data_IF_011102731919
#
_entry.id   IF_011102731919
#
_cell.length_a   1.000
_cell.length_b   1.000
_cell.length_c   1.000
_cell.angle_alpha   90.00
_cell.angle_beta   90.00
_cell.angle_gamma   90.00
#
_symmetry.space_group_name_H-M   'P 1'
#
loop_
_entity.id
_entity.type
_entity.pdbx_description
1 polymer ?
#
# COMPACT_ATOMS: atom_id res chain seq x y z
N UNK A 1 2.18 6.14 -11.82
CA UNK A 1 3.75 5.84 -11.10
C UNK A 1 4.81 5.76 -12.24
N UNK A 2 4.95 4.58 -13.09
CA UNK A 2 5.86 4.22 -13.53
C UNK A 2 6.17 4.92 -15.26
N UNK A 3 4.90 5.91 -15.42
CA UNK A 3 4.26 7.08 -16.31
C UNK A 3 5.51 8.47 -16.03
N UNK A 4 5.51 8.90 -14.84
CA UNK A 4 6.38 9.83 -14.14
C UNK A 4 7.48 10.05 -13.60
N UNK A 5 8.21 8.84 -13.64
CA UNK A 5 9.40 8.88 -12.86
C UNK A 5 9.87 9.55 -11.88
N UNK A 6 8.94 10.06 -10.99
CA UNK A 6 8.78 11.01 -10.13
C UNK A 6 9.08 9.88 -9.25
N UNK A 7 9.50 10.37 -7.55
CA UNK A 7 9.45 10.10 -6.30
C UNK A 7 8.05 9.64 -5.74
N UNK A 8 8.04 8.35 -5.22
CA UNK A 8 6.90 8.15 -4.41
C UNK A 8 7.11 8.27 -3.26
N UNK A 9 6.15 8.89 -2.44
CA UNK A 9 6.30 8.59 -0.68
C UNK A 9 4.86 7.87 -0.54
N UNK A 10 5.05 7.37 0.77
CA UNK A 10 4.01 6.94 1.31
C UNK A 10 3.70 7.42 2.52
N UNK A 11 1.64 8.02 2.67
CA UNK A 11 1.34 8.93 3.53
C UNK A 11 0.37 7.89 4.67
N UNK A 12 0.71 8.25 5.70
CA UNK A 12 -0.36 7.57 6.74
C UNK A 12 -0.62 8.78 8.02
N UNK A 13 -1.47 7.88 8.24
CA UNK A 13 -1.97 9.82 9.71
C UNK A 13 -2.69 8.57 10.34
N UNK A 14 -2.09 8.43 11.73
CA UNK A 14 -2.44 7.75 12.89
C UNK A 14 -2.78 8.45 13.98
N UNK A 15 -4.07 8.73 15.04
CA UNK A 15 -4.52 9.17 16.02
C UNK A 15 -4.19 8.35 17.34
N UNK A 16 -2.97 9.21 17.99
CA UNK A 16 -2.58 8.70 19.03
C UNK A 16 -3.51 9.76 20.44
N UNK A 17 -2.56 9.58 21.65
CA UNK A 17 -3.41 10.33 22.84
C UNK A 17 -3.07 11.78 22.79
N UNK A 18 -2.27 12.21 22.01
CA UNK A 18 -2.03 13.37 22.10
C UNK A 18 -2.35 14.22 20.72
N UNK A 19 -3.09 13.91 19.95
CA UNK A 19 -3.33 14.20 18.09
C UNK A 19 -3.16 13.50 17.58
N UNK A 20 -2.87 13.36 16.30
CA UNK A 20 -2.69 12.91 14.94
C UNK A 20 -0.93 13.21 14.82
N UNK A 21 -0.32 11.99 14.08
CA UNK A 21 0.83 11.62 14.14
C UNK A 21 0.79 11.36 12.54
N UNK A 22 1.41 12.30 11.61
CA UNK A 22 1.79 12.31 10.27
C UNK A 22 2.85 11.65 9.65
N UNK A 23 2.99 10.68 9.06
CA UNK A 23 4.11 9.82 8.70
C UNK A 23 4.24 10.19 7.15
N UNK A 24 4.90 10.88 6.54
CA UNK A 24 5.86 10.68 5.26
C UNK A 24 7.29 9.91 5.31
N UNK A 25 7.02 8.76 4.34
CA UNK A 25 7.96 8.34 4.09
C UNK A 25 8.62 7.91 2.51
N UNK A 26 9.46 7.77 2.05
CA UNK A 26 10.21 7.90 0.75
C UNK A 26 9.90 6.55 0.71
N UNK A 27 9.28 5.76 -0.52
CA UNK A 27 8.62 4.59 -0.49
C UNK A 27 9.44 4.48 -2.39
N UNK A 28 9.78 4.83 -3.29
CA UNK A 28 10.47 4.52 -4.29
C UNK A 28 10.87 6.16 -4.82
N UNK A 29 12.19 6.47 -5.37
CA UNK A 29 12.49 7.55 -6.42
C UNK A 29 12.32 7.61 -7.61
N UNK A 30 12.06 6.08 -8.03
CA UNK A 30 11.33 5.77 -9.45
C UNK A 30 10.93 4.75 -9.35
N UNK A 31 9.55 4.25 -10.35
CA UNK A 31 9.25 2.97 -10.55
C UNK A 31 9.48 2.88 -11.88
N UNK A 32 10.36 1.90 -12.25
CA UNK A 32 10.44 1.62 -13.92
C UNK A 32 10.35 0.33 -14.24
N UNK A 33 9.86 -0.13 -15.42
CA UNK A 33 10.17 -1.16 -16.20
C UNK A 33 9.97 -0.90 -17.60
N UNK A 34 10.12 -1.93 -17.91
CA UNK A 34 10.12 -2.56 -19.33
C UNK A 34 8.61 -3.40 -19.64
N UNK A 35 8.09 -3.60 -20.49
CA UNK A 35 6.44 -4.05 -21.40
C UNK A 35 6.75 -5.54 -20.68
N UNK A 36 7.78 -6.42 -20.51
CA UNK A 36 8.02 -7.70 -20.22
C UNK A 36 8.28 -8.01 -18.89
N UNK A 37 8.44 -7.29 -18.35
CA UNK A 37 8.92 -7.18 -16.78
C UNK A 37 7.51 -6.37 -15.70
N UNK A 38 6.61 -5.84 -16.60
CA UNK A 38 5.87 -4.49 -15.71
C UNK A 38 4.56 -5.51 -14.79
N UNK A 39 4.52 -6.38 -14.98
CA UNK A 39 3.39 -7.55 -14.21
C UNK A 39 4.32 -7.92 -12.79
N UNK A 40 5.53 -7.94 -13.15
CA UNK A 40 6.60 -8.65 -12.18
C UNK A 40 6.66 -7.24 -11.39
N UNK A 41 6.91 -6.33 -11.80
CA UNK A 41 7.55 -4.91 -10.60
C UNK A 41 6.57 -4.82 -10.22
N UNK A 42 5.45 -4.78 -10.93
CA UNK A 42 3.65 -4.15 -10.18
C UNK A 42 3.66 -5.30 -8.63
N UNK A 43 3.48 -6.11 -8.80
CA UNK A 43 3.49 -7.70 -7.97
C UNK A 43 4.63 -6.90 -6.38
N UNK A 44 5.79 -6.71 -7.27
CA UNK A 44 7.26 -6.18 -6.23
C UNK A 44 6.53 -5.39 -5.92
N UNK A 45 6.20 -4.31 -6.23
CA UNK A 45 5.44 -2.40 -5.34
C UNK A 45 4.31 -2.49 -4.61
N UNK A 46 3.58 -2.96 -4.87
CA UNK A 46 2.25 -3.62 -4.00
C UNK A 46 2.52 -4.55 -3.31
N UNK A 47 3.53 -5.67 -3.20
CA UNK A 47 3.84 -6.38 -2.22
C UNK A 47 4.36 -5.66 -1.24
N UNK A 48 5.29 -5.00 -0.99
CA UNK A 48 6.17 -3.88 -0.44
C UNK A 48 4.71 -2.96 0.64
N UNK A 49 4.12 -2.26 -0.48
CA UNK A 49 3.49 -1.49 0.25
C UNK A 49 1.86 -2.43 0.96
N UNK A 50 1.78 -3.37 0.69
CA UNK A 50 0.80 -4.02 1.38
C UNK A 50 1.48 -4.16 2.76
N UNK A 51 2.82 -4.71 2.95
CA UNK A 51 4.15 -5.00 3.83
C UNK A 51 3.93 -3.97 4.63
N UNK A 52 3.91 -2.99 4.24
CA UNK A 52 4.27 -1.34 4.63
C UNK A 52 3.17 -0.73 5.68
N UNK A 53 1.74 -0.74 4.62
CA UNK A 53 0.71 -0.36 5.46
C UNK A 53 0.29 -1.80 6.43
N UNK A 54 0.51 -2.67 6.06
CA UNK A 54 -0.09 -4.05 7.53
C UNK A 54 0.93 -3.46 8.83
N UNK A 55 2.11 -3.27 8.46
CA UNK A 55 3.06 -2.72 9.68
C UNK A 55 1.92 -1.63 10.64
N UNK A 56 1.68 -0.18 10.19
CA UNK A 56 0.83 0.68 10.83
C UNK A 56 -0.80 0.09 11.23
N UNK A 57 -1.27 -1.06 10.42
CA UNK A 57 -2.48 -1.79 10.19
C UNK A 57 -1.89 -2.46 11.97
N UNK A 58 -1.22 -2.85 12.51
CA UNK A 58 -0.69 -3.72 13.73
C UNK A 58 -0.52 -2.84 14.55
N UNK A 59 0.14 -1.24 14.06
CA UNK A 59 0.61 -0.47 15.27
C UNK A 59 -0.57 0.19 15.64
N UNK A 60 -2.22 0.40 14.87
CA UNK A 60 -2.99 1.45 15.20
C UNK A 60 -4.32 0.26 14.05
N UNK A 61 -4.93 -0.85 15.00
CA UNK A 61 -5.34 -1.85 14.19
C UNK A 61 -7.14 -1.49 14.24
N UNK A 62 -7.56 -0.46 15.15
CA UNK A 62 -8.84 0.20 14.86
C UNK A 62 -8.97 1.44 13.94
N UNK A 63 -7.67 1.38 13.51
CA UNK A 63 -7.98 3.13 12.63
C UNK A 63 -7.56 2.92 11.02
N UNK A 64 -7.60 1.58 10.98
CA UNK A 64 -7.78 0.86 9.48
C UNK A 64 -8.90 0.88 9.10
N UNK A 65 -9.49 1.66 8.45
CA UNK A 65 -11.17 2.10 8.29
C UNK A 65 -10.95 1.44 6.83
N UNK A 66 -10.76 -0.28 6.53
CA UNK A 66 -11.44 -0.03 5.22
C UNK A 66 -12.90 -1.63 5.56
N UNK A 67 -13.54 -0.74 4.97
CA UNK A 67 -15.06 -1.42 4.96
C UNK A 67 -15.51 -2.10 3.71
N UNK A 68 -14.48 -2.43 2.62
CA UNK A 68 -14.56 -2.92 1.81
C UNK A 68 -14.04 -4.53 1.60
N UNK A 69 -14.79 -5.33 1.23
CA UNK A 69 -14.84 -6.88 1.41
C UNK A 69 -14.04 -6.90 0.04
N UNK A 70 -12.79 -6.57 0.20
CA UNK A 70 -11.48 -6.76 -0.30
C UNK A 70 -11.00 -8.43 -0.84
N UNK A 71 -11.34 -9.40 0.23
CA UNK A 71 -11.09 -10.83 0.32
C UNK A 71 -12.54 -11.38 -0.22
N UNK A 72 -12.43 -12.05 -1.50
CA UNK A 72 -13.49 -12.90 -2.02
C UNK A 72 -12.52 -14.27 -1.73
N UNK A 73 -13.71 -15.17 -1.17
CA UNK A 73 -12.93 -15.81 -1.21
C UNK A 73 -12.85 -16.16 -2.35
N UNK A 74 -12.36 -17.92 -2.91
CA UNK A 74 -12.89 -18.65 -4.04
C UNK A 74 -14.35 -18.99 -4.65
N UNK A 75 -14.25 -19.21 -3.54
CA UNK A 75 -15.99 -20.07 -3.41
C UNK A 75 -16.91 -19.07 -4.12
N UNK A 76 -16.26 -17.24 -4.25
CA UNK A 76 -17.47 -16.73 -4.56
C UNK A 76 -17.15 -16.61 -6.41
N UNK A 77 -16.15 -17.24 -7.09
CA UNK A 77 -15.93 -16.93 -8.74
C UNK A 77 -16.34 -18.22 -9.46
N UNK A 78 -17.46 -19.14 -8.87
CA UNK A 78 -18.26 -20.16 -9.34
C UNK A 78 -19.84 -20.10 -8.89
N UNK A 79 -20.40 -18.44 -9.23
CA UNK A 79 -21.91 -19.03 -9.94
C UNK A 79 -22.03 -17.94 -10.89
#
# INVERSE_FOLDING_TARGET
AGLLKCPVNLFFCLKGPKGYRVILEPFADAIEWRRSDRAQVIAHWATRYAERLGHYCLEAPQQWFNFYPFWKSDDESSS
#
